data_IF_885969218791
#
_entry.id   IF_885969218791
#
_cell.length_a   1.000
_cell.length_b   1.000
_cell.length_c   1.000
_cell.angle_alpha   90.00
_cell.angle_beta   90.00
_cell.angle_gamma   90.00
#
_symmetry.space_group_name_H-M   'P 1'
#
loop_
_entity.id
_entity.type
_entity.pdbx_description
1 polymer ?
#
# COMPACT_ATOMS: atom_id res chain seq x y z
N UNK A 1 29.88 47.27 -69.76
CA UNK A 1 28.22 47.02 -71.14
C UNK A 1 27.06 46.42 -70.59
N UNK A 2 26.78 47.38 -70.45
CA UNK A 2 24.84 47.08 -70.77
C UNK A 2 24.38 46.27 -69.50
N UNK A 3 23.55 47.27 -68.58
CA UNK A 3 21.71 48.06 -68.87
C UNK A 3 21.06 46.31 -68.79
N UNK A 4 20.18 46.77 -67.93
CA UNK A 4 19.21 47.30 -67.45
C UNK A 4 18.35 46.55 -66.07
N UNK A 5 18.23 46.96 -65.51
CA UNK A 5 17.23 48.38 -64.79
C UNK A 5 15.97 47.85 -64.67
N UNK A 6 15.28 47.28 -63.44
CA UNK A 6 13.52 47.55 -63.10
C UNK A 6 13.36 48.01 -61.64
N UNK A 7 13.04 48.95 -61.33
CA UNK A 7 12.66 49.82 -60.17
C UNK A 7 11.08 48.67 -60.29
N UNK A 8 10.39 49.05 -58.80
CA UNK A 8 9.31 48.66 -58.78
C UNK A 8 9.18 48.70 -57.12
N UNK A 9 8.25 50.11 -56.52
CA UNK A 9 8.16 50.67 -55.18
C UNK A 9 6.11 50.01 -54.85
N UNK A 10 6.19 48.76 -53.73
CA UNK A 10 4.57 49.42 -53.21
C UNK A 10 4.86 48.25 -51.72
N UNK A 11 4.66 49.70 -50.57
CA UNK A 11 4.13 49.34 -49.28
C UNK A 11 2.45 48.58 -49.71
N UNK A 12 2.50 47.68 -48.52
CA UNK A 12 0.85 48.14 -47.69
C UNK A 12 0.96 47.59 -46.80
N UNK A 13 0.61 48.25 -45.31
CA UNK A 13 0.24 48.22 -44.42
C UNK A 13 -0.66 46.80 -43.70
N UNK A 14 -0.39 46.01 -42.65
CA UNK A 14 -1.30 45.65 -42.15
C UNK A 14 -0.48 45.09 -41.15
N UNK A 15 -0.86 46.40 -39.56
CA UNK A 15 -1.17 45.92 -38.19
C UNK A 15 -2.08 44.94 -37.35
N UNK A 16 -1.74 44.01 -36.68
CA UNK A 16 -3.02 43.48 -35.55
C UNK A 16 -1.74 43.42 -34.62
N UNK A 17 -2.06 44.65 -33.71
CA UNK A 17 -1.40 44.42 -32.40
C UNK A 17 -2.74 43.59 -31.10
N UNK A 18 -2.40 42.61 -31.06
CA UNK A 18 -3.16 41.64 -30.08
C UNK A 18 -2.66 42.41 -28.67
N UNK A 19 -3.03 43.35 -28.14
CA UNK A 19 -3.32 43.85 -26.33
C UNK A 19 -3.68 42.41 -25.84
N UNK A 20 -3.00 41.55 -24.74
CA UNK A 20 -3.80 40.85 -23.91
C UNK A 20 -3.77 41.66 -23.03
N UNK A 21 -5.71 42.02 -22.57
CA UNK A 21 -6.33 42.61 -20.81
C UNK A 21 -6.62 41.71 -20.81
N UNK A 22 -5.97 41.41 -19.51
CA UNK A 22 -6.57 40.64 -17.83
C UNK A 22 -7.76 40.49 -17.84
N UNK A 23 -8.70 39.16 -18.35
CA UNK A 23 -9.84 39.11 -18.07
C UNK A 23 -10.12 37.92 -16.68
N UNK A 24 -9.97 37.90 -15.26
CA UNK A 24 -10.22 36.95 -14.32
C UNK A 24 -11.82 36.76 -14.51
N UNK A 25 -11.69 35.10 -15.10
CA UNK A 25 -12.82 34.14 -15.00
C UNK A 25 -12.35 33.48 -14.47
N UNK A 26 -13.02 33.70 -13.04
CA UNK A 26 -13.29 32.48 -12.06
C UNK A 26 -14.14 31.67 -12.26
N UNK A 27 -13.78 30.75 -12.74
CA UNK A 27 -14.40 29.28 -12.95
C UNK A 27 -14.63 28.62 -11.64
N UNK A 28 -16.51 27.80 -11.49
CA UNK A 28 -16.79 27.83 -10.76
C UNK A 28 -15.78 26.48 -10.03
N UNK A 29 -15.70 26.79 -8.70
CA UNK A 29 -15.25 25.38 -7.30
C UNK A 29 -15.87 24.28 -8.06
N UNK A 30 -15.17 23.49 -8.97
CA UNK A 30 -15.90 22.02 -8.92
C UNK A 30 -15.38 21.28 -7.99
N UNK A 31 -16.32 21.26 -7.14
CA UNK A 31 -16.45 20.15 -5.91
C UNK A 31 -15.41 18.72 -6.05
N UNK A 32 -14.47 18.99 -5.16
CA UNK A 32 -13.17 17.96 -5.20
C UNK A 32 -13.46 16.53 -4.78
N UNK A 33 -14.20 15.37 -6.07
CA UNK A 33 -14.78 14.25 -5.70
C UNK A 33 -13.22 13.79 -4.60
N UNK A 34 -13.69 13.51 -3.20
CA UNK A 34 -12.54 12.42 -2.72
C UNK A 34 -12.62 11.16 -3.00
N UNK A 35 -12.26 10.77 -3.46
CA UNK A 35 -12.06 9.67 -3.59
C UNK A 35 -11.83 8.77 -5.05
N UNK A 36 -11.23 9.50 -5.82
CA UNK A 36 -10.72 8.82 -7.19
C UNK A 36 -8.98 8.94 -7.11
N UNK A 37 -8.24 9.29 -6.06
CA UNK A 37 -6.82 10.02 -6.14
C UNK A 37 -6.01 8.77 -5.96
N UNK A 38 -5.12 8.58 -6.50
CA UNK A 38 -3.88 7.46 -6.20
C UNK A 38 -4.10 6.13 -5.53
N UNK A 39 -5.20 5.48 -4.92
CA UNK A 39 -5.49 4.68 -4.77
C UNK A 39 -6.53 3.55 -5.50
N UNK A 40 -7.38 4.05 -6.06
CA UNK A 40 -8.78 3.43 -6.63
C UNK A 40 -8.60 2.13 -6.45
N UNK A 41 -7.90 1.46 -6.98
CA UNK A 41 -8.00 -0.36 -7.42
C UNK A 41 -7.20 -0.75 -6.15
N UNK A 42 -6.45 -0.28 -5.15
CA UNK A 42 -5.39 -1.48 -4.35
C UNK A 42 -6.16 -1.71 -3.28
N UNK A 43 -6.04 -2.33 -2.49
CA UNK A 43 -6.70 -3.32 -1.61
C UNK A 43 -7.30 -2.13 -0.29
N UNK A 44 -5.68 -1.45 0.19
CA UNK A 44 -5.73 -0.28 1.02
C UNK A 44 -6.87 0.64 0.58
N UNK A 45 -7.20 1.29 -0.73
CA UNK A 45 -7.79 2.11 -0.97
C UNK A 45 -9.64 1.54 -1.21
N UNK A 46 -9.86 0.40 -1.32
CA UNK A 46 -10.81 -0.61 -1.21
C UNK A 46 -11.53 -0.79 0.48
N UNK A 47 -10.23 -0.75 0.87
CA UNK A 47 -10.34 -1.12 2.77
C UNK A 47 -11.23 0.81 3.27
N UNK A 48 -10.42 1.35 2.64
CA UNK A 48 -10.80 3.29 3.53
C UNK A 48 -12.38 2.96 2.66
N UNK A 49 -12.50 3.26 1.38
CA UNK A 49 -13.87 3.44 0.76
C UNK A 49 -15.58 2.54 1.39
N UNK A 50 -14.57 1.55 1.91
CA UNK A 50 -15.88 0.69 2.76
C UNK A 50 -16.12 1.09 4.22
N UNK A 51 -15.21 1.43 5.32
CA UNK A 51 -15.34 2.30 6.18
C UNK A 51 -15.88 3.41 5.83
N UNK A 52 -15.52 4.43 5.00
CA UNK A 52 -16.23 5.96 4.97
C UNK A 52 -17.40 5.74 4.64
N UNK A 53 -17.77 4.15 3.44
CA UNK A 53 -19.31 3.85 3.19
C UNK A 53 -20.36 3.17 4.41
N UNK A 54 -19.66 2.50 4.97
CA UNK A 54 -20.36 2.02 6.35
C UNK A 54 -20.24 3.57 7.58
N UNK A 55 -19.68 4.25 7.59
CA UNK A 55 -19.46 5.16 9.13
C UNK A 55 -20.71 6.47 8.13
N UNK A 56 -20.94 6.26 7.04
CA UNK A 56 -21.65 7.20 7.10
C UNK A 56 -23.02 7.31 7.10
N UNK A 57 -23.54 5.70 7.09
CA UNK A 57 -24.53 4.97 7.45
C UNK A 57 -25.47 5.29 8.51
N UNK A 58 -24.31 5.70 9.68
CA UNK A 58 -24.71 6.61 11.18
C UNK A 58 -24.29 7.44 11.64
N UNK A 59 -23.69 8.29 10.61
CA UNK A 59 -23.29 9.50 10.65
C UNK A 59 -23.67 10.50 9.78
N UNK A 60 -24.78 11.04 9.39
CA UNK A 60 -25.21 11.80 8.27
C UNK A 60 -24.30 13.16 8.79
N UNK A 61 -23.98 14.30 7.44
CA UNK A 61 -23.25 15.39 7.60
C UNK A 61 -21.76 15.39 7.12
N UNK A 62 -20.64 16.69 8.04
CA UNK A 62 -19.50 16.57 7.61
C UNK A 62 -19.09 15.45 7.38
N UNK A 63 -18.18 15.88 5.96
CA UNK A 63 -17.04 14.97 5.75
C UNK A 63 -16.05 14.33 5.93
N UNK A 64 -15.97 13.29 6.72
CA UNK A 64 -14.13 12.78 6.72
C UNK A 64 -13.36 12.50 5.78
N UNK A 65 -12.64 13.14 5.52
CA UNK A 65 -11.44 12.89 4.51
C UNK A 65 -10.79 11.88 5.25
N UNK A 66 -10.13 11.02 4.39
CA UNK A 66 -9.21 10.29 4.62
C UNK A 66 -8.05 10.25 3.23
N UNK A 67 -7.05 10.13 3.50
CA UNK A 67 -5.59 9.94 2.61
C UNK A 67 -4.91 8.45 3.28
N UNK A 68 -5.17 7.62 2.33
CA UNK A 68 -4.67 6.65 1.96
C UNK A 68 -2.66 7.26 1.98
N UNK A 69 -1.81 6.39 2.47
CA UNK A 69 -0.53 6.60 2.74
C UNK A 69 0.27 5.36 1.96
N UNK A 70 1.03 5.81 1.17
CA UNK A 70 1.99 4.29 0.70
C UNK A 70 2.78 4.10 1.89
N UNK A 71 3.12 2.89 2.05
CA UNK A 71 4.52 2.40 2.74
C UNK A 71 5.34 3.52 2.49
N UNK A 72 6.24 3.93 3.75
CA UNK A 72 7.42 4.55 3.17
C UNK A 72 6.27 6.25 2.45
N UNK A 73 5.41 6.94 2.54
CA UNK A 73 4.80 8.41 2.24
C UNK A 73 5.82 9.12 2.91
N UNK A 74 5.62 9.54 2.08
CA UNK A 74 6.80 11.37 2.16
C UNK A 74 6.70 12.37 2.70
N UNK A 75 7.54 13.05 3.16
CA UNK A 75 7.10 14.53 3.86
C UNK A 75 5.98 15.44 3.86
N UNK A 76 5.76 14.99 2.42
CA UNK A 76 4.78 15.86 1.58
C UNK A 76 3.35 15.56 2.68
N UNK A 77 3.07 14.10 3.18
CA UNK A 77 1.87 13.23 3.60
C UNK A 77 1.47 14.68 5.13
N UNK A 78 2.42 15.18 5.77
CA UNK A 78 2.34 16.27 6.84
C UNK A 78 2.06 17.28 6.42
N UNK A 79 2.89 17.96 5.28
CA UNK A 79 2.97 19.29 4.52
C UNK A 79 1.27 19.98 4.69
N UNK A 80 -0.13 18.86 3.85
CA UNK A 80 -1.34 18.69 4.32
C UNK A 80 -2.15 18.40 5.08
N UNK A 81 -1.48 18.30 6.82
CA UNK A 81 -1.95 17.53 7.79
C UNK A 81 -2.85 18.81 8.01
N UNK A 82 -4.15 18.84 7.40
CA UNK A 82 -4.89 20.04 7.73
C UNK A 82 -5.95 19.07 9.35
N UNK A 83 -6.57 20.45 9.90
CA UNK A 83 -7.68 19.91 10.85
C UNK A 83 -8.38 18.76 10.11
N UNK A 84 -9.19 18.03 10.70
CA UNK A 84 -9.87 16.93 9.65
C UNK A 84 -9.70 15.96 9.11
N UNK A 85 -8.23 15.83 8.54
CA UNK A 85 -7.55 15.01 7.89
C UNK A 85 -7.08 13.55 8.28
N UNK A 86 -7.42 12.55 8.16
CA UNK A 86 -7.35 11.09 8.51
C UNK A 86 -6.22 10.39 8.00
N UNK A 87 -4.96 9.99 8.53
CA UNK A 87 -4.39 9.04 7.32
C UNK A 87 -4.25 7.75 7.95
N UNK A 88 -4.37 7.00 6.75
CA UNK A 88 -4.53 5.58 7.23
C UNK A 88 -3.20 5.09 5.92
N UNK A 89 -2.21 4.35 6.66
CA UNK A 89 -1.11 3.78 6.47
C UNK A 89 -0.37 3.04 6.97
N UNK A 90 1.03 2.97 7.11
CA UNK A 90 1.76 1.72 7.97
C UNK A 90 2.67 3.00 8.59
N UNK A 91 3.87 1.61 8.88
CA UNK A 91 4.68 2.66 10.02
C UNK A 91 5.90 3.82 9.37
N UNK A 92 5.49 5.41 9.64
CA UNK A 92 5.94 6.55 8.82
C UNK A 92 7.65 6.35 9.24
N UNK A 93 8.22 6.93 7.99
CA UNK A 93 9.92 6.96 8.28
C UNK A 93 9.99 8.21 9.42
N UNK A 94 11.20 7.55 9.83
CA UNK A 94 11.54 8.18 11.10
C UNK A 94 11.95 9.69 10.80
N UNK A 95 12.30 10.29 9.51
CA UNK A 95 12.26 11.48 9.24
C UNK A 95 11.06 12.15 8.92
N UNK A 96 9.70 11.26 8.74
CA UNK A 96 8.57 12.20 8.64
C UNK A 96 7.81 12.51 10.29
N UNK A 97 8.20 11.74 10.88
CA UNK A 97 7.82 12.01 12.53
C UNK A 97 8.46 12.75 12.79
N UNK A 98 10.09 12.89 12.74
CA UNK A 98 10.53 13.97 13.30
C UNK A 98 10.44 15.54 12.08
N UNK A 99 10.23 15.54 11.18
CA UNK A 99 9.42 16.91 9.98
C UNK A 99 8.95 16.85 11.07
N UNK A 100 7.27 16.19 11.71
CA UNK A 100 6.05 16.24 12.03
C UNK A 100 6.58 17.06 13.30
N UNK A 101 7.25 16.61 14.14
CA UNK A 101 7.27 16.99 15.34
C UNK A 101 8.19 18.46 15.40
N UNK A 102 9.00 18.43 14.84
CA UNK A 102 9.39 20.10 14.22
C UNK A 102 8.25 21.50 13.80
N UNK A 103 7.59 20.45 13.22
CA UNK A 103 6.24 21.58 13.21
C UNK A 103 5.46 21.99 13.71
N UNK A 104 4.74 20.54 14.84
CA UNK A 104 3.78 20.90 15.39
C UNK A 104 3.86 21.02 17.24
N UNK A 105 5.46 20.52 17.42
CA UNK A 105 5.69 20.53 18.82
C UNK A 105 5.55 19.16 19.60
N UNK A 106 5.07 17.71 19.07
CA UNK A 106 4.92 16.72 19.07
C UNK A 106 4.45 15.98 18.24
N UNK A 107 5.02 14.21 18.48
CA UNK A 107 4.96 13.18 17.65
C UNK A 107 3.35 13.14 16.86
N UNK A 108 2.82 12.74 15.90
CA UNK A 108 1.65 12.20 15.36
C UNK A 108 1.65 10.74 15.68
N UNK A 109 -0.16 10.97 16.65
CA UNK A 109 -0.74 9.71 17.08
C UNK A 109 -0.88 8.67 16.76
N UNK A 110 -0.57 7.32 16.64
CA UNK A 110 -0.03 6.47 15.60
C UNK A 110 -1.15 5.26 16.26
N UNK A 111 -2.40 4.89 15.30
CA UNK A 111 -3.22 4.22 16.41
C UNK A 111 -3.07 2.53 15.54
N UNK A 112 -3.19 1.84 16.17
CA UNK A 112 -3.10 0.59 15.67
C UNK A 112 -4.31 -0.28 14.80
N UNK A 113 -5.28 -0.58 13.93
CA UNK A 113 -6.39 -0.86 13.48
C UNK A 113 -6.72 -1.80 12.83
N UNK A 114 -5.41 -2.40 12.31
CA UNK A 114 -5.35 -3.71 11.07
C UNK A 114 -4.19 -4.67 11.42
N UNK A 115 -4.01 -5.49 11.24
CA UNK A 115 -2.52 -6.38 10.75
C UNK A 115 -2.97 -6.29 9.45
N UNK A 116 -2.07 -6.52 8.43
CA UNK A 116 -1.70 -6.80 7.04
C UNK A 116 -0.50 -7.90 7.27
N UNK A 117 -0.70 -8.95 6.20
CA UNK A 117 -0.01 -9.79 5.72
C UNK A 117 0.18 -9.96 4.37
N UNK A 118 1.48 -10.55 4.30
CA UNK A 118 1.95 -10.93 2.49
C UNK A 118 2.50 -12.37 3.21
N UNK A 119 1.35 -13.06 2.03
CA UNK A 119 1.12 -14.40 1.96
C UNK A 119 1.97 -14.42 0.92
N UNK A 120 2.96 -15.56 0.30
CA UNK A 120 3.56 -16.33 -0.64
C UNK A 120 2.28 -17.61 -1.14
N UNK A 121 2.08 -17.38 -2.22
CA UNK A 121 1.13 -18.61 -2.78
C UNK A 121 1.71 -19.16 -4.04
N UNK A 122 1.86 -20.30 -4.36
CA UNK A 122 1.80 -21.25 -5.10
C UNK A 122 0.55 -21.93 -5.08
N UNK A 123 0.57 -22.91 -6.79
CA UNK A 123 -0.70 -23.43 -6.97
C UNK A 123 -0.78 -25.00 -6.16
N UNK A 124 -1.75 -25.59 -5.54
CA UNK A 124 -1.88 -26.65 -4.32
C UNK A 124 -1.14 -27.59 -4.19
N UNK A 125 -1.03 -28.30 -5.51
CA UNK A 125 -0.03 -29.31 -5.98
C UNK A 125 1.20 -29.24 -6.22
N UNK A 126 1.73 -27.93 -6.07
CA UNK A 126 3.03 -27.73 -5.92
C UNK A 126 4.06 -28.22 -4.53
N UNK A 127 5.10 -29.30 -4.66
CA UNK A 127 5.32 -29.81 -3.20
C UNK A 127 6.11 -28.85 -2.52
N UNK A 128 6.53 -27.75 -2.47
CA UNK A 128 7.11 -26.70 -1.63
C UNK A 128 6.24 -26.62 -0.64
N UNK A 129 7.28 -26.35 0.67
CA UNK A 129 5.89 -26.33 2.28
C UNK A 129 6.68 -25.06 2.65
N UNK A 130 7.43 -24.63 2.35
CA UNK A 130 8.04 -23.34 2.69
C UNK A 130 9.02 -22.69 1.67
N UNK A 131 9.40 -21.43 2.33
CA UNK A 131 10.48 -21.20 1.67
C UNK A 131 11.67 -19.56 2.47
N UNK A 132 12.66 -19.32 2.99
CA UNK A 132 13.52 -18.73 3.32
C UNK A 132 13.04 -17.17 2.66
N UNK A 133 13.00 -15.88 3.73
CA UNK A 133 12.83 -14.51 2.93
C UNK A 133 14.45 -14.86 1.87
N UNK A 134 15.56 -15.36 1.54
CA UNK A 134 16.37 -15.16 1.00
C UNK A 134 15.96 -16.20 -0.22
N UNK A 135 15.26 -17.11 -0.39
CA UNK A 135 14.86 -17.83 -1.44
C UNK A 135 13.53 -17.32 -2.24
N UNK A 136 12.73 -16.20 -1.25
CA UNK A 136 11.47 -15.64 -2.14
C UNK A 136 12.28 -14.27 -2.83
N UNK A 137 13.51 -13.63 -2.14
CA UNK A 137 14.20 -12.67 -2.79
C UNK A 137 14.89 -13.14 -4.36
N UNK A 138 15.53 -14.44 -4.14
CA UNK A 138 15.85 -14.88 -5.39
C UNK A 138 14.66 -15.55 -6.22
N UNK A 139 13.58 -15.68 -6.63
CA UNK A 139 12.38 -15.80 -7.22
C UNK A 139 12.29 -14.21 -7.60
N UNK A 140 12.08 -13.28 -7.24
CA UNK A 140 11.46 -12.08 -7.30
C UNK A 140 12.48 -11.20 -7.44
N UNK A 141 13.22 -10.69 -7.35
CA UNK A 141 14.49 -10.08 -7.75
C UNK A 141 15.17 -9.80 -9.15
N UNK A 142 15.34 -8.92 -9.51
CA UNK A 142 15.98 -8.10 -10.81
C UNK A 142 17.20 -8.56 -10.68
N UNK A 143 17.75 -7.71 -9.58
CA UNK A 143 19.49 -7.48 -8.81
C UNK A 143 19.15 -7.98 -7.57
N UNK A 144 19.78 -9.39 -6.88
CA UNK A 144 20.38 -9.43 -5.65
C UNK A 144 20.60 -8.02 -5.40
N UNK A 145 20.17 -7.41 -4.18
CA UNK A 145 20.89 -6.40 -3.14
C UNK A 145 21.15 -7.01 -1.71
N UNK A 146 20.62 -8.45 -1.28
CA UNK A 146 21.08 -8.31 0.08
C UNK A 146 20.75 -10.22 0.04
N UNK A 147 20.64 -11.12 1.14
CA UNK A 147 20.51 -11.85 1.39
C UNK A 147 21.40 -13.19 1.03
N UNK A 148 22.35 -12.82 0.03
CA UNK A 148 23.14 -13.34 -0.78
C UNK A 148 22.35 -14.55 -1.85
N UNK A 149 21.63 -14.05 -2.36
CA UNK A 149 20.46 -14.77 -3.39
C UNK A 149 20.63 -15.10 -4.64
N UNK A 150 20.69 -15.94 -5.33
CA UNK A 150 20.86 -16.01 -6.18
C UNK A 150 19.44 -15.87 -7.36
N UNK A 151 19.46 -15.76 -8.11
CA UNK A 151 18.58 -15.37 -9.06
C UNK A 151 18.12 -17.32 -9.54
N UNK A 152 16.71 -17.23 -9.11
CA UNK A 152 16.21 -18.96 -8.80
C UNK A 152 15.06 -18.49 -10.06
N UNK A 153 15.50 -19.79 -11.11
CA UNK A 153 14.58 -19.32 -12.82
C UNK A 153 13.68 -20.51 -12.75
N UNK A 154 14.10 -22.09 -11.75
CA UNK A 154 13.53 -23.02 -11.71
C UNK A 154 12.63 -23.35 -10.72
N UNK A 155 12.24 -24.31 -10.44
CA UNK A 155 12.04 -24.89 -8.77
C UNK A 155 12.93 -25.84 -8.45
N UNK A 156 13.88 -26.21 -9.18
CA UNK A 156 14.91 -26.89 -8.72
C UNK A 156 15.96 -26.25 -7.99
N UNK A 157 16.19 -25.26 -8.56
CA UNK A 157 16.60 -23.92 -7.84
C UNK A 157 16.52 -23.81 -6.40
N UNK A 158 14.85 -23.86 -5.85
CA UNK A 158 14.71 -23.89 -4.76
C UNK A 158 14.55 -25.30 -3.93
N UNK A 159 15.33 -26.65 -4.35
CA UNK A 159 15.33 -27.62 -3.63
C UNK A 159 14.50 -28.61 -4.13
N UNK A 160 13.20 -28.39 -5.11
CA UNK A 160 12.62 -29.13 -5.70
C UNK A 160 13.29 -30.67 -6.78
N UNK A 161 12.65 -31.87 -6.30
CA UNK A 161 13.59 -32.97 -7.33
C UNK A 161 12.49 -33.29 -8.41
N UNK A 162 13.13 -34.47 -9.33
CA UNK A 162 12.16 -35.39 -9.82
C UNK A 162 11.71 -33.92 -11.03
N UNK A 163 9.98 -34.50 -11.49
CA UNK A 163 9.24 -33.59 -12.21
C UNK A 163 9.11 -32.02 -11.96
N UNK A 164 9.48 -31.73 -11.15
CA UNK A 164 9.59 -30.47 -10.60
C UNK A 164 10.85 -29.91 -10.71
N UNK A 165 12.28 -30.52 -10.92
CA UNK A 165 13.47 -30.09 -11.13
C UNK A 165 13.56 -28.74 -12.37
N UNK A 166 13.20 -29.06 -13.26
CA UNK A 166 13.33 -28.50 -14.85
C UNK A 166 12.13 -27.74 -15.23
N UNK A 167 11.11 -27.48 -13.77
CA UNK A 167 9.72 -26.85 -14.22
C UNK A 167 10.51 -25.41 -13.98
N UNK A 168 9.90 -24.07 -14.97
CA UNK A 168 10.25 -22.81 -14.85
C UNK A 168 9.20 -21.98 -13.30
N UNK A 169 9.84 -21.16 -13.17
CA UNK A 169 9.64 -20.12 -12.22
C UNK A 169 8.28 -19.15 -13.26
N UNK A 170 7.05 -19.22 -12.93
CA UNK A 170 5.79 -18.18 -13.37
C UNK A 170 5.46 -17.34 -12.30
N UNK A 171 6.36 -15.94 -12.34
CA UNK A 171 6.33 -15.15 -11.00
C UNK A 171 5.36 -13.90 -11.37
N UNK A 172 4.49 -14.42 -10.94
CA UNK A 172 3.54 -12.92 -10.25
C UNK A 172 3.36 -12.00 -8.95
N UNK A 173 3.65 -10.92 -9.40
CA UNK A 173 3.16 -9.20 -8.40
C UNK A 173 1.98 -8.66 -8.37
N UNK A 174 1.95 -8.03 -7.48
CA UNK A 174 1.59 -6.64 -7.22
C UNK A 174 2.15 -5.87 -7.93
N UNK A 175 1.56 -4.94 -9.01
CA UNK A 175 2.27 -3.60 -9.91
C UNK A 175 2.12 -2.20 -8.35
N UNK A 176 2.54 -1.17 -9.41
CA UNK A 176 3.28 -0.09 -8.51
C UNK A 176 2.47 0.77 -7.56
N UNK A 177 1.10 0.37 -8.32
CA UNK A 177 -0.19 1.03 -7.85
C UNK A 177 -0.67 1.14 -6.49
N UNK A 178 -0.17 -0.49 -6.47
CA UNK A 178 -0.37 -0.93 -4.55
C UNK A 178 0.27 -1.05 -3.71
N UNK A 179 0.27 -0.52 -2.45
CA UNK A 179 0.83 -0.53 -1.65
C UNK A 179 1.72 -1.55 -0.58
N UNK A 180 1.60 -3.09 -1.28
CA UNK A 180 2.37 -3.95 -1.39
C UNK A 180 3.45 -4.10 -2.07
N UNK A 181 3.23 -3.78 -3.33
CA UNK A 181 4.41 -3.59 -3.95
C UNK A 181 5.29 -2.65 -3.46
N UNK A 182 5.78 -1.96 -2.56
CA UNK A 182 6.98 -1.27 -2.04
C UNK A 182 7.04 -1.70 -0.82
N UNK A 183 6.44 -2.10 0.02
CA UNK A 183 6.45 -3.01 0.99
C UNK A 183 7.31 -4.37 0.86
N UNK A 184 6.93 -5.52 -0.35
CA UNK A 184 7.58 -6.54 -0.55
C UNK A 184 9.15 -6.18 -1.04
N UNK A 185 9.13 -4.96 -1.69
CA UNK A 185 10.58 -4.58 -2.37
C UNK A 185 11.51 -4.23 -1.04
N UNK A 186 11.28 -3.48 -0.07
CA UNK A 186 11.75 -3.11 0.70
C UNK A 186 11.95 -4.43 1.99
N UNK A 187 11.11 -5.56 2.13
CA UNK A 187 11.53 -6.43 3.25
C UNK A 187 11.76 -7.40 2.91
N UNK A 188 11.61 -7.80 0.97
CA UNK A 188 12.23 -8.76 0.61
C UNK A 188 13.29 -8.88 -0.28
N UNK A 189 13.31 -7.72 -0.70
CA UNK A 189 14.49 -7.43 -1.77
C UNK A 189 15.28 -6.19 -1.41
N UNK A 190 15.33 -5.63 -0.11
CA UNK A 190 16.04 -4.77 0.49
C UNK A 190 16.17 -3.52 -0.49
N UNK A 191 15.00 -3.11 -0.77
CA UNK A 191 14.76 -2.33 -2.06
C UNK A 191 15.18 -2.07 -3.15
N UNK A 192 15.48 -3.57 -3.16
CA UNK A 192 15.68 -3.47 -4.85
C UNK A 192 13.96 -3.70 -6.23
N UNK A 193 14.26 -3.66 -7.13
CA UNK A 193 13.45 -4.00 -8.02
C UNK A 193 13.14 -5.08 -8.40
N UNK A 194 11.81 -5.44 -8.81
CA UNK A 194 11.16 -6.87 -9.04
C UNK A 194 12.29 -7.41 -10.69
N UNK A 195 12.27 -8.21 -10.85
CA UNK A 195 12.70 -9.17 -12.04
C UNK A 195 11.68 -8.40 -13.29
N UNK A 196 12.79 -8.07 -14.49
CA UNK A 196 11.83 -8.10 -15.77
C UNK A 196 10.49 -9.08 -16.16
N UNK A 197 10.90 -10.22 -15.67
CA UNK A 197 10.43 -11.81 -16.03
C UNK A 197 8.95 -11.44 -15.21
N UNK A 198 8.65 -10.81 -14.03
CA UNK A 198 7.58 -10.94 -13.01
C UNK A 198 6.58 -10.04 -13.63
N UNK A 199 5.54 -10.86 -13.70
CA UNK A 199 4.29 -10.52 -14.06
C UNK A 199 3.62 -9.84 -13.76
N UNK A 200 3.04 -8.26 -13.32
CA UNK A 200 2.33 -7.58 -12.52
C UNK A 200 1.04 -7.33 -12.59
N UNK A 201 0.00 -7.69 -11.60
CA UNK A 201 -1.25 -7.48 -11.58
C UNK A 201 -1.87 -6.50 -10.77
N UNK A 202 -2.99 -5.81 -11.08
CA UNK A 202 -3.45 -4.47 -10.21
C UNK A 202 -4.08 -4.91 -8.76
N UNK A 203 -3.87 -6.39 -8.30
CA UNK A 203 -4.13 -6.61 -6.57
C UNK A 203 -4.30 -8.21 -6.26
N UNK A 204 -3.94 -8.06 -5.08
CA UNK A 204 -3.81 -9.58 -4.42
C UNK A 204 -5.61 -10.43 -5.40
N UNK A 205 -6.06 -10.12 -5.41
CA UNK A 205 -7.10 -11.37 -6.08
C UNK A 205 -6.64 -11.83 -7.63
N UNK A 206 -6.31 -10.46 -8.50
CA UNK A 206 -5.90 -11.16 -9.57
C UNK A 206 -4.46 -12.16 -9.35
N UNK A 207 -3.31 -11.75 -8.73
CA UNK A 207 -2.25 -12.95 -8.60
C UNK A 207 -2.87 -13.65 -8.37
N UNK A 208 -3.73 -14.01 -7.01
CA UNK A 208 -3.90 -15.66 -6.45
C UNK A 208 -4.68 -15.93 -7.52
N UNK A 209 -6.18 -15.64 -8.51
CA UNK A 209 -6.10 -16.25 -9.96
C UNK A 209 -5.30 -16.66 -10.97
N UNK A 210 -4.31 -16.41 -11.09
CA UNK A 210 -3.15 -16.28 -12.04
C UNK A 210 -2.13 -17.38 -11.47
N UNK A 211 -1.70 -17.67 -10.02
CA UNK A 211 -1.73 -18.45 -9.46
C UNK A 211 -2.16 -20.03 -9.67
N UNK A 212 -3.26 -19.55 -9.53
CA UNK A 212 -4.15 -21.05 -9.74
C UNK A 212 -4.93 -21.40 -10.38
N UNK A 213 -4.50 -20.63 -11.70
CA UNK A 213 -4.24 -21.67 -13.30
C UNK A 213 -2.83 -22.57 -13.66
N UNK A 214 -1.72 -22.00 -13.02
CA UNK A 214 -0.48 -23.04 -13.41
C UNK A 214 0.26 -22.98 -12.38
N UNK A 215 0.28 -24.57 -12.28
CA UNK A 215 1.32 -25.74 -11.54
C UNK A 215 2.89 -24.66 -11.45
N UNK A 216 2.97 -24.13 -12.28
CA UNK A 216 4.45 -23.74 -12.18
C UNK A 216 4.18 -21.74 -11.73
N UNK A 217 3.16 -21.71 -11.20
CA UNK A 217 3.16 -20.26 -10.48
C UNK A 217 3.51 -19.71 -9.31
N UNK A 218 4.34 -18.60 -8.86
CA UNK A 218 4.71 -18.28 -7.60
C UNK A 218 3.76 -16.70 -7.69
N UNK A 219 3.49 -16.23 -6.44
CA UNK A 219 3.13 -14.85 -6.88
C UNK A 219 2.70 -14.55 -4.67
N UNK A 220 2.86 -13.26 -4.89
CA UNK A 220 2.66 -12.87 -3.18
C UNK A 220 1.54 -11.66 -3.39
N UNK A 221 0.43 -11.89 -2.06
CA UNK A 221 -0.40 -10.70 -2.04
C UNK A 221 -1.11 -10.80 -0.67
N UNK A 222 -1.82 -10.26 -0.18
CA UNK A 222 -3.13 -9.75 1.30
C UNK A 222 -3.23 -11.28 0.95
N UNK A 223 -3.36 -11.91 2.53
CA UNK A 223 -4.16 -13.00 2.81
C UNK A 223 -5.67 -13.35 2.45
N UNK A 224 -5.54 -13.78 1.50
CA UNK A 224 -7.10 -14.14 1.17
C UNK A 224 -7.27 -15.71 1.41
N UNK A 225 -7.92 -15.84 2.60
CA UNK A 225 -8.55 -17.22 2.69
C UNK A 225 -8.36 -18.43 1.96
N UNK A 226 -7.48 -18.99 1.79
CA UNK A 226 -7.39 -20.24 0.77
C UNK A 226 -7.87 -20.36 -0.28
N UNK A 227 -8.05 -20.09 -1.33
CA UNK A 227 -8.75 -20.45 -2.64
C UNK A 227 -7.96 -21.81 -2.63
N UNK A 228 -9.40 -22.55 -3.32
CA UNK A 228 -9.51 -24.01 -3.12
C UNK A 228 -7.94 -24.95 -3.90
N UNK A 229 -7.55 -23.96 -5.22
CA UNK A 229 -6.66 -24.10 -6.06
C UNK A 229 -5.33 -23.28 -5.60
N UNK A 230 -4.84 -23.72 -4.60
CA UNK A 230 -3.92 -22.72 -3.96
C UNK A 230 -3.37 -22.86 -2.82
N UNK A 231 -2.22 -22.64 -2.51
CA UNK A 231 -1.73 -22.28 -0.78
C UNK A 231 -0.93 -21.44 -0.61
N UNK A 232 -1.17 -20.91 1.04
CA UNK A 232 -0.07 -19.92 0.98
C UNK A 232 1.51 -20.80 1.70
N UNK A 233 2.42 -20.49 1.48
CA UNK A 233 3.49 -21.32 1.90
C UNK A 233 4.01 -20.53 3.53
N UNK A 234 4.38 -21.36 4.46
CA UNK A 234 5.52 -20.96 5.67
C UNK A 234 6.53 -20.12 5.02
N UNK A 235 6.91 -19.38 6.11
CA UNK A 235 7.83 -18.59 6.01
C UNK A 235 8.79 -18.85 6.90
N UNK A 236 10.08 -18.70 6.70
CA UNK A 236 11.19 -18.69 7.50
C UNK A 236 12.46 -16.85 7.30
N UNK A 237 12.78 -16.82 8.66
CA UNK A 237 13.68 -15.33 8.27
C UNK A 237 15.06 -15.65 7.58
N UNK A 238 15.61 -16.94 8.13
CA UNK A 238 16.39 -17.60 7.52
C UNK A 238 16.11 -18.81 7.97
N UNK A 239 17.62 -19.64 7.34
CA UNK A 239 17.79 -20.61 7.58
C UNK A 239 17.81 -21.88 8.52
N UNK A 240 18.30 -21.11 10.44
CA UNK A 240 18.24 -21.39 10.98
C UNK A 240 16.73 -21.58 12.06
N UNK A 241 15.81 -20.32 11.70
CA UNK A 241 14.57 -19.99 12.03
C UNK A 241 13.82 -21.06 11.75
N UNK A 242 12.48 -21.06 12.67
CA UNK A 242 11.46 -22.09 12.08
C UNK A 242 10.57 -21.38 11.00
N UNK A 243 10.12 -22.50 9.96
CA UNK A 243 8.98 -21.66 9.37
C UNK A 243 7.80 -21.44 10.15
N UNK A 244 7.26 -20.54 9.71
CA UNK A 244 5.87 -20.23 10.38
C UNK A 244 4.95 -19.93 9.34
N UNK A 245 3.95 -20.70 9.36
CA UNK A 245 3.05 -20.77 9.05
C UNK A 245 1.88 -19.44 8.63
N UNK A 246 1.08 -19.03 7.54
CA UNK A 246 0.62 -17.66 7.53
C UNK A 246 -1.00 -17.69 8.26
N UNK A 247 -0.74 -18.29 9.79
CA UNK A 247 -2.59 -18.49 10.11
C UNK A 247 -2.72 -17.25 11.24
N UNK A 248 -3.55 -17.36 11.81
CA UNK A 248 -4.55 -16.30 12.70
C UNK A 248 -3.45 -15.97 13.51
N UNK A 249 -2.98 -16.45 14.43
CA UNK A 249 -2.34 -16.82 15.83
C UNK A 249 -0.52 -16.49 15.35
N UNK A 250 -0.06 -16.92 14.58
CA UNK A 250 1.21 -16.24 14.07
C UNK A 250 1.50 -15.19 13.53
N UNK A 251 -0.03 -14.70 13.00
CA UNK A 251 0.23 -13.10 12.36
C UNK A 251 0.08 -12.18 13.68
N UNK A 252 -1.45 -12.51 14.61
CA UNK A 252 -2.12 -11.94 15.43
C UNK A 252 -0.50 -11.63 16.51
N UNK A 253 0.76 -12.49 16.79
CA UNK A 253 1.28 -12.58 17.76
C UNK A 253 2.64 -11.85 16.98
N UNK A 254 2.89 -12.02 15.66
CA UNK A 254 3.94 -11.29 15.05
C UNK A 254 4.61 -11.79 14.56
N UNK A 255 4.76 -13.22 15.05
CA UNK A 255 6.00 -14.47 14.16
C UNK A 255 6.15 -14.40 12.95
N UNK A 256 4.73 -14.36 12.14
CA UNK A 256 5.17 -14.38 10.96
C UNK A 256 5.47 -13.26 10.26
N UNK A 257 6.72 -13.63 9.23
CA UNK A 257 7.80 -12.37 8.98
C UNK A 257 7.52 -11.56 8.06
N UNK A 258 5.82 -11.45 7.63
CA UNK A 258 5.71 -10.51 6.26
C UNK A 258 4.77 -10.36 6.97
N UNK A 259 4.59 -9.90 8.19
CA UNK A 259 3.28 -9.41 8.99
C UNK A 259 3.57 -8.31 9.36
N UNK A 260 2.05 -6.96 9.31
CA UNK A 260 2.67 -5.16 10.32
C UNK A 260 1.54 -4.88 10.45
N UNK A 261 1.62 -3.91 11.35
CA UNK A 261 0.20 -3.14 11.37
C UNK A 261 -0.16 -1.94 10.70
N UNK A 262 -1.27 -1.82 9.76
CA UNK A 262 -2.22 -1.39 9.41
C UNK A 262 -2.50 0.21 10.60
N UNK A 263 -2.01 1.40 10.44
CA UNK A 263 -2.44 2.81 11.20
C UNK A 263 -3.37 3.65 10.56
N UNK A 264 -4.05 4.26 11.42
CA UNK A 264 -4.38 5.82 11.42
C UNK A 264 -3.87 6.63 11.94
N UNK A 265 -3.10 7.42 11.45
CA UNK A 265 -2.04 8.38 12.02
C UNK A 265 -3.81 10.02 12.30
N UNK A 266 -3.77 10.31 13.25
CA UNK A 266 -4.07 11.52 13.62
C UNK A 266 -3.19 12.70 13.90
N UNK A 267 -3.81 13.65 14.23
CA UNK A 267 -3.17 15.28 14.80
C UNK A 267 -3.36 15.52 16.03
N UNK A 268 -3.46 14.46 16.83
CA UNK A 268 -3.94 14.48 18.63
C UNK A 268 -2.89 15.23 19.12
N UNK A 269 -2.87 15.89 20.05
CA UNK A 269 -2.29 16.53 20.99
C UNK A 269 -1.86 15.97 22.41
N UNK A 270 -0.95 15.45 22.76
CA UNK A 270 -0.27 14.75 23.93
C UNK A 270 -1.52 15.01 25.02
N UNK A 271 -1.84 16.12 25.26
CA UNK A 271 -2.27 16.71 26.58
C UNK A 271 -3.83 16.87 26.22
N UNK A 272 -4.61 16.76 25.13
CA UNK A 272 -5.99 16.61 24.75
C UNK A 272 -6.86 15.43 24.21
N UNK A 273 -7.76 15.07 24.50
CA UNK A 273 -8.59 13.89 23.62
C UNK A 273 -8.42 14.46 22.33
N UNK A 274 -8.90 13.50 21.42
CA UNK A 274 -9.00 13.79 20.02
C UNK A 274 -10.61 13.53 19.90
N UNK A 275 -11.66 15.10 19.18
CA UNK A 275 -12.34 15.23 19.64
C UNK A 275 -12.56 15.42 17.79
N UNK A 276 -14.45 15.74 18.12
CA UNK A 276 -15.47 15.87 16.47
C UNK A 276 -15.16 14.46 15.59
N UNK A 277 -15.61 14.71 14.61
CA UNK A 277 -15.61 14.04 13.60
C UNK A 277 -14.50 12.70 13.03
N UNK A 278 -13.41 12.69 13.69
CA UNK A 278 -12.37 12.39 13.86
C UNK A 278 -12.16 11.18 14.51
N UNK A 279 -12.49 11.58 15.96
CA UNK A 279 -12.90 10.97 16.95
C UNK A 279 -14.17 9.76 16.94
N UNK A 280 -14.92 10.02 16.34
CA UNK A 280 -16.10 9.59 15.82
C UNK A 280 -15.69 8.42 14.75
N UNK A 281 -15.15 9.28 13.48
CA UNK A 281 -14.40 7.79 12.82
C UNK A 281 -13.20 6.93 13.47
N UNK A 282 -12.21 7.18 14.11
CA UNK A 282 -11.47 5.87 14.52
C UNK A 282 -12.34 5.00 15.86
N UNK A 283 -13.32 5.43 16.59
CA UNK A 283 -14.09 4.95 17.39
C UNK A 283 -14.82 3.95 16.67
N UNK A 284 -15.22 4.05 15.45
CA UNK A 284 -15.84 3.56 14.91
C UNK A 284 -14.91 2.37 13.99
N UNK A 285 -14.09 2.46 13.28
CA UNK A 285 -12.65 1.96 12.95
C UNK A 285 -12.66 0.70 13.98
N UNK A 286 -12.33 1.23 15.49
CA UNK A 286 -11.89 0.07 16.47
C UNK A 286 -13.46 -0.68 16.99
N UNK A 287 -14.38 -0.14 16.73
CA UNK A 287 -15.51 -0.87 17.18
C UNK A 287 -15.53 -2.14 16.57
N UNK A 288 -16.57 -3.03 17.04
CA UNK A 288 -16.64 -4.32 16.31
C UNK A 288 -17.28 -4.10 14.64
N UNK A 289 -18.34 -3.24 14.31
CA UNK A 289 -18.44 -2.79 13.22
C UNK A 289 -17.59 -2.60 12.20
N UNK A 290 -16.41 -1.67 12.44
CA UNK A 290 -15.74 -1.38 12.05
C UNK A 290 -14.69 -2.15 11.30
N UNK A 291 -14.00 -3.25 12.95
CA UNK A 291 -13.56 -4.55 12.23
C UNK A 291 -14.00 -5.67 11.54
N UNK A 292 -15.41 -5.68 11.19
CA UNK A 292 -15.78 -6.46 10.50
C UNK A 292 -15.50 -6.44 8.57
N UNK A 293 -15.44 -5.07 8.80
CA UNK A 293 -14.93 -4.80 7.11
C UNK A 293 -13.81 -4.97 6.95
N UNK A 294 -12.98 -5.65 7.58
CA UNK A 294 -11.42 -5.87 7.60
C UNK A 294 -11.22 -7.20 6.20
N UNK A 295 -12.01 -8.06 7.23
CA UNK A 295 -12.18 -9.18 6.43
C UNK A 295 -11.96 -9.78 5.38
N UNK A 296 -13.29 -9.08 4.80
CA UNK A 296 -13.19 -8.42 3.17
C UNK A 296 -12.40 -8.05 2.47
N UNK A 297 -11.40 -7.22 2.69
CA UNK A 297 -10.42 -6.37 1.82
C UNK A 297 -9.42 -7.26 2.30
N UNK A 298 -8.77 -8.31 2.50
CA UNK A 298 -7.65 -9.15 3.11
C UNK A 298 -6.78 -8.74 3.97
N UNK A 299 -7.38 -7.39 4.87
CA UNK A 299 -7.23 -7.57 6.22
C UNK A 299 -7.46 -8.10 7.71
N UNK A 300 -6.85 -8.49 8.77
CA UNK A 300 -7.10 -8.88 10.37
C UNK A 300 -7.55 -8.41 10.82
N UNK A 301 -8.36 -8.42 11.53
CA UNK A 301 -8.85 -7.75 12.69
C UNK A 301 -7.51 -7.82 13.76
N UNK A 302 -7.59 -6.83 14.39
CA UNK A 302 -6.78 -6.42 15.92
C UNK A 302 -7.74 -7.26 16.66
N UNK A 303 -6.88 -7.66 18.08
CA UNK A 303 -7.53 -8.41 18.89
C UNK A 303 -8.45 -7.22 20.11
N UNK A 304 -9.22 -7.80 20.70
CA UNK A 304 -10.49 -6.79 21.31
C UNK A 304 -9.54 -5.98 22.89
N UNK A 305 -8.42 -6.63 22.71
CA UNK A 305 -7.45 -5.85 23.89
C UNK A 305 -6.32 -4.67 22.89
N UNK A 306 -6.52 -5.25 22.40
CA UNK A 306 -5.55 -4.27 21.35
C UNK A 306 -6.43 -3.00 21.20
N UNK A 307 -7.32 -3.17 20.44
CA UNK A 307 -8.92 -2.43 20.19
C UNK A 307 -9.11 -1.28 21.54
N UNK A 308 -9.39 -1.81 22.70
CA UNK A 308 -9.68 -1.35 24.06
C UNK A 308 -8.53 -0.38 24.34
N UNK A 309 -6.95 -0.96 24.31
CA UNK A 309 -5.81 -0.25 24.30
C UNK A 309 -5.85 1.28 23.65
N UNK A 310 -6.11 0.69 22.52
CA UNK A 310 -5.72 1.89 21.11
C UNK A 310 -7.22 2.74 21.25
N UNK A 311 -7.95 2.90 21.51
CA UNK A 311 -9.33 3.53 22.41
C UNK A 311 -8.96 4.54 23.32
N UNK A 312 -8.00 3.82 24.31
CA UNK A 312 -7.75 4.46 25.81
C UNK A 312 -6.42 5.44 24.96
N UNK A 313 -6.01 5.57 23.90
CA UNK A 313 -4.73 6.60 23.77
C UNK A 313 -5.13 7.77 23.30
N UNK A 314 -6.72 7.49 23.02
CA UNK A 314 -7.37 8.50 21.98
C UNK A 314 -8.48 9.29 23.05
N UNK A 315 -8.79 8.59 23.73
CA UNK A 315 -10.33 9.29 24.54
C UNK A 315 -9.77 9.67 26.24
N UNK A 316 -9.04 8.83 26.55
CA UNK A 316 -8.62 9.23 27.77
C UNK A 316 -8.17 10.77 28.21
N UNK A 317 -8.43 11.25 29.23
CA UNK A 317 -8.16 12.45 30.05
C UNK A 317 -6.73 11.79 30.32
N UNK A 318 -5.62 12.22 29.94
CA UNK A 318 -4.69 11.91 30.22
C UNK A 318 -4.28 13.08 31.85
N UNK A 319 -4.00 12.35 33.28
CA UNK A 319 -3.73 13.00 34.35
C UNK A 319 -3.29 13.94 34.38
#
# INVERSE_FOLDING_TARGET
MRRRLHLFLTAMLMAAIAGAVSGSSEEPEAVSDSGTGEFGASDLGKLARHWLGAFRQDHAGDAVSLRPTRSFASKAAFEEMQNAVIYVGYRLPPQAVDDFARRYGYKPTAIRVALDTVAIFVHRENPIRGMTLAQIGAVFSGESRCRGAQHAATWGALGLAGVWQARPLQVFAIGPADDLHDYFRQQVLCGGGLGEFVRMHPNSAAVARAVSESLNAIGFGRSVSTISSMKALSLAVDTNMPFVAPSERPVVDGAYPLTRFLHIYVQKRPDRPLTGRQADFVRFVLSPGGQAILGRNGFIPVSRDVARMEQSLIFADQP
#
